data_IF_026449869748
#
_entry.id   IF_026449869748
#
_cell.length_a   1.000
_cell.length_b   1.000
_cell.length_c   1.000
_cell.angle_alpha   90.00
_cell.angle_beta   90.00
_cell.angle_gamma   90.00
#
_symmetry.space_group_name_H-M   'P 1'
#
loop_
_entity.id
_entity.type
_entity.pdbx_description
1 polymer ?
#
# COMPACT_ATOMS: atom_id res chain seq x y z
N UNK A 1 7.11 -28.25 18.77
CA UNK A 1 8.04 -27.99 19.51
C UNK A 1 7.60 -27.98 21.25
N UNK A 2 7.89 -28.60 22.19
CA UNK A 2 7.51 -28.51 23.24
C UNK A 2 7.83 -27.24 23.94
N UNK A 3 7.61 -26.28 24.80
CA UNK A 3 7.99 -25.00 24.92
C UNK A 3 8.84 -25.75 27.23
N UNK A 4 9.68 -25.49 27.08
CA UNK A 4 9.85 -25.62 28.51
C UNK A 4 9.23 -24.49 29.45
N UNK A 5 9.02 -25.06 30.67
CA UNK A 5 8.64 -24.40 31.35
C UNK A 5 9.25 -24.38 32.86
N UNK A 6 9.22 -23.44 33.67
CA UNK A 6 9.96 -23.84 35.09
C UNK A 6 9.38 -22.83 36.32
N UNK A 7 8.41 -24.00 37.31
CA UNK A 7 7.47 -22.83 37.97
C UNK A 7 8.30 -21.99 38.77
N UNK A 8 7.93 -20.92 39.20
CA UNK A 8 8.64 -20.40 40.32
C UNK A 8 7.92 -20.01 41.83
N UNK A 9 6.56 -19.68 41.32
CA UNK A 9 5.67 -19.94 42.57
C UNK A 9 4.22 -20.14 42.16
N UNK A 10 3.26 -20.25 43.24
CA UNK A 10 1.86 -20.73 42.64
C UNK A 10 1.20 -20.12 41.63
N UNK A 11 1.38 -18.98 40.53
CA UNK A 11 0.73 -17.95 39.78
C UNK A 11 2.04 -17.93 38.84
N UNK A 12 3.06 -17.94 38.81
CA UNK A 12 4.50 -17.74 37.89
C UNK A 12 4.88 -18.62 37.23
N UNK A 13 5.29 -19.05 36.28
CA UNK A 13 5.72 -19.92 35.59
C UNK A 13 6.81 -19.05 34.04
N UNK A 14 7.87 -19.07 34.29
CA UNK A 14 9.12 -18.98 33.40
C UNK A 14 9.81 -19.89 32.12
N UNK A 15 9.53 -19.59 30.77
CA UNK A 15 10.02 -20.17 29.77
C UNK A 15 11.45 -19.25 29.94
N UNK A 16 12.67 -20.81 30.53
CA UNK A 16 13.87 -20.31 30.61
C UNK A 16 14.23 -20.03 29.03
N UNK A 17 15.61 -19.14 28.60
CA UNK A 17 16.15 -19.32 27.31
C UNK A 17 16.80 -19.97 26.98
N UNK A 18 15.79 -21.14 26.35
CA UNK A 18 16.17 -22.62 25.76
C UNK A 18 16.33 -22.09 24.80
N UNK A 19 16.07 -21.45 23.50
CA UNK A 19 17.00 -20.92 22.68
C UNK A 19 18.18 -19.78 22.52
N UNK A 20 18.62 -19.78 22.03
CA UNK A 20 20.15 -18.95 21.63
C UNK A 20 19.36 -17.79 20.83
N UNK A 21 18.32 -17.51 20.40
CA UNK A 21 18.07 -16.53 19.70
C UNK A 21 16.83 -15.67 20.95
N UNK A 22 16.97 -16.31 22.03
CA UNK A 22 15.82 -15.78 22.90
C UNK A 22 16.86 -14.62 23.71
N UNK A 23 16.48 -13.45 23.66
CA UNK A 23 17.22 -12.36 24.25
C UNK A 23 16.89 -12.19 26.16
N UNK A 24 15.38 -12.22 26.14
CA UNK A 24 14.93 -12.36 27.74
C UNK A 24 14.36 -13.68 27.90
N UNK A 25 13.99 -14.11 28.87
CA UNK A 25 12.88 -14.99 29.17
C UNK A 25 11.59 -14.27 28.88
N UNK A 26 11.03 -15.88 28.96
CA UNK A 26 9.44 -15.43 29.01
C UNK A 26 8.67 -15.87 30.33
N UNK A 27 7.32 -14.62 30.85
CA UNK A 27 6.82 -14.76 31.68
C UNK A 27 5.76 -15.50 32.06
N UNK A 28 4.68 -16.14 32.46
CA UNK A 28 3.70 -16.45 31.72
C UNK A 28 3.07 -16.34 33.69
N UNK A 29 1.84 -16.26 33.57
CA UNK A 29 1.07 -15.44 35.06
C UNK A 29 -0.41 -16.19 34.63
N UNK A 30 -0.18 -17.75 35.70
CA UNK A 30 -0.97 -18.79 35.30
C UNK A 30 -0.93 -19.55 36.31
N UNK A 31 -2.32 -20.21 36.84
CA UNK A 31 -2.59 -21.04 37.53
C UNK A 31 -2.40 -22.67 36.56
N UNK A 32 -2.58 -23.64 37.16
CA UNK A 32 -2.23 -25.36 36.63
C UNK A 32 -3.35 -25.43 35.21
N UNK A 33 -4.43 -24.83 35.83
CA UNK A 33 -5.61 -25.36 34.95
C UNK A 33 -5.20 -24.33 33.49
N UNK A 34 -4.59 -23.25 34.08
CA UNK A 34 -4.55 -22.23 32.69
C UNK A 34 -2.84 -22.86 31.98
N UNK A 35 -2.17 -22.99 32.63
CA UNK A 35 -0.84 -23.41 32.16
C UNK A 35 -1.44 -24.59 30.73
N UNK A 36 -2.20 -26.02 31.41
CA UNK A 36 -2.46 -26.65 30.46
C UNK A 36 -3.55 -26.72 29.48
N UNK A 37 -4.59 -25.18 29.66
CA UNK A 37 -4.75 -24.61 28.58
C UNK A 37 -3.80 -24.30 27.23
N UNK A 38 -2.87 -23.82 27.63
CA UNK A 38 -2.17 -22.84 27.04
C UNK A 38 -0.85 -23.73 26.09
N UNK A 39 -1.14 -24.92 27.11
CA UNK A 39 -0.24 -26.17 26.00
C UNK A 39 -0.78 -26.42 24.84
N UNK A 40 -2.08 -26.74 24.70
CA UNK A 40 -2.81 -27.10 23.91
C UNK A 40 -2.95 -26.29 22.41
N UNK A 41 -2.47 -25.12 22.48
CA UNK A 41 -2.56 -24.35 21.24
C UNK A 41 -0.51 -23.35 21.38
N UNK A 42 -0.93 -22.43 20.26
CA UNK A 42 1.05 -21.90 20.24
C UNK A 42 1.21 -20.44 21.26
N UNK A 43 0.23 -19.94 22.18
CA UNK A 43 0.44 -19.58 23.21
C UNK A 43 2.16 -18.98 23.81
N UNK A 44 2.59 -20.15 24.20
CA UNK A 44 3.72 -20.58 24.94
C UNK A 44 5.04 -20.05 23.62
N UNK A 45 4.67 -20.98 22.81
CA UNK A 45 5.79 -20.85 21.49
C UNK A 45 5.81 -19.15 20.96
N UNK A 46 4.69 -18.74 20.78
CA UNK A 46 4.97 -17.10 20.45
C UNK A 46 5.39 -16.30 21.28
N UNK A 47 4.81 -16.52 23.05
CA UNK A 47 5.72 -16.11 23.97
C UNK A 47 7.23 -16.00 23.93
N UNK A 48 7.78 -17.13 23.76
CA UNK A 48 8.72 -17.22 23.28
C UNK A 48 10.00 -16.14 21.92
N UNK A 49 9.08 -16.26 21.04
CA UNK A 49 9.47 -16.09 19.72
C UNK A 49 9.17 -14.28 20.22
N UNK A 50 8.35 -13.90 20.81
CA UNK A 50 8.55 -12.46 21.10
C UNK A 50 9.92 -12.34 22.32
N UNK A 51 10.24 -12.69 22.84
CA UNK A 51 11.05 -13.14 23.89
C UNK A 51 12.85 -12.92 23.10
N UNK A 52 12.57 -13.26 21.40
CA UNK A 52 13.59 -13.00 20.46
C UNK A 52 14.03 -12.03 20.19
N UNK A 53 12.83 -10.98 20.31
CA UNK A 53 12.48 -9.64 18.96
C UNK A 53 13.66 -8.73 19.83
N UNK A 54 14.55 -7.79 18.72
CA UNK A 54 15.28 -7.24 19.34
C UNK A 54 14.74 -5.51 20.22
N UNK A 55 15.86 -5.29 20.77
CA UNK A 55 15.23 -4.32 21.80
C UNK A 55 14.09 -4.35 23.17
N UNK A 56 14.03 -5.97 23.04
CA UNK A 56 12.70 -6.66 23.92
C UNK A 56 13.85 -5.94 25.66
N UNK A 57 13.08 -5.47 26.61
CA UNK A 57 13.28 -5.85 28.02
C UNK A 57 13.02 -7.08 28.78
N UNK A 58 13.47 -6.79 29.73
CA UNK A 58 13.70 -8.05 30.30
C UNK A 58 12.52 -9.28 30.33
N UNK A 59 11.70 -9.22 29.85
CA UNK A 59 10.82 -10.23 29.87
C UNK A 59 9.58 -10.22 28.86
N UNK A 60 9.52 -11.44 28.14
CA UNK A 60 8.35 -11.68 27.15
C UNK A 60 7.06 -12.11 28.13
N UNK A 61 5.98 -11.32 28.51
CA UNK A 61 5.26 -11.43 29.69
C UNK A 61 3.78 -12.23 29.35
N UNK A 62 3.42 -13.17 29.61
CA UNK A 62 1.76 -13.74 28.54
C UNK A 62 0.58 -13.53 30.37
N UNK A 63 0.03 -12.77 30.64
CA UNK A 63 -1.19 -12.54 31.21
C UNK A 63 -2.03 -13.94 31.18
N UNK A 64 -3.41 -14.16 32.42
CA UNK A 64 -4.19 -15.49 32.43
C UNK A 64 -4.98 -15.67 32.00
N UNK A 65 -5.50 -14.69 30.88
CA UNK A 65 -6.11 -14.61 29.84
C UNK A 65 -5.33 -14.37 28.40
N UNK A 66 -4.59 -15.04 28.52
CA UNK A 66 -3.36 -15.75 27.13
C UNK A 66 -3.84 -16.59 26.72
N UNK A 67 -4.18 -16.09 25.22
CA UNK A 67 -4.07 -17.96 24.20
C UNK A 67 -3.85 -17.38 22.97
N UNK A 68 -3.23 -18.16 21.55
CA UNK A 68 -2.66 -17.83 20.56
C UNK A 68 -3.64 -17.06 19.70
N UNK A 69 -2.58 -15.91 19.57
CA UNK A 69 -2.83 -14.77 18.72
C UNK A 69 -2.45 -14.79 17.15
N UNK A 70 -2.31 -14.06 16.26
CA UNK A 70 -1.25 -14.24 15.50
C UNK A 70 0.20 -14.14 15.14
N UNK A 71 0.84 -13.30 16.23
CA UNK A 71 1.81 -13.11 16.33
C UNK A 71 2.37 -12.99 17.42
N UNK A 72 2.43 -12.64 18.96
CA UNK A 72 2.26 -12.33 19.89
C UNK A 72 0.97 -13.10 20.55
N UNK A 73 0.84 -13.95 21.59
CA UNK A 73 -0.10 -14.35 22.01
C UNK A 73 -1.14 -13.26 22.90
N UNK A 74 -2.26 -13.58 22.49
CA UNK A 74 -3.40 -12.23 23.23
C UNK A 74 -2.70 -12.32 24.48
N UNK A 75 -3.11 -11.63 25.31
CA UNK A 75 -2.92 -11.34 26.89
C UNK A 75 -1.18 -10.96 27.01
N UNK A 76 -0.40 -11.13 25.84
CA UNK A 76 1.30 -10.88 25.79
C UNK A 76 1.20 -9.62 26.05
N UNK A 77 2.60 -9.49 26.87
CA UNK A 77 2.93 -7.61 27.22
C UNK A 77 4.18 -7.84 27.10
N UNK A 78 5.30 -6.66 26.56
CA UNK A 78 6.87 -6.83 26.13
C UNK A 78 6.68 -4.98 26.09
N UNK A 79 7.84 -4.81 26.70
CA UNK A 79 8.48 -3.32 26.58
C UNK A 79 9.65 -3.68 25.29
N UNK A 80 9.76 -2.64 24.47
CA UNK A 80 10.82 -2.47 23.59
C UNK A 80 11.29 -0.76 23.64
N UNK A 81 12.77 -1.16 23.44
CA UNK A 81 13.71 -0.32 23.18
C UNK A 81 13.23 0.70 22.12
N UNK A 82 13.08 1.81 21.91
CA UNK A 82 12.40 3.18 21.24
C UNK A 82 13.23 3.51 19.79
N UNK A 83 14.67 3.09 20.19
CA UNK A 83 15.78 3.39 19.29
C UNK A 83 16.54 1.60 18.81
N UNK A 84 16.06 0.82 19.19
CA UNK A 84 17.26 0.01 18.91
C UNK A 84 15.71 -1.69 18.88
N UNK A 85 14.42 -1.47 19.13
CA UNK A 85 13.32 -2.20 19.37
C UNK A 85 13.02 -2.39 17.89
N UNK A 86 11.45 -3.02 18.26
CA UNK A 86 11.05 -3.18 17.26
C UNK A 86 9.52 -2.71 17.25
N UNK A 87 8.93 -1.97 16.31
CA UNK A 87 7.17 -2.13 16.16
C UNK A 87 6.72 -3.32 15.57
N UNK A 88 5.98 -3.95 16.64
CA UNK A 88 5.45 -5.27 15.75
C UNK A 88 4.14 -5.18 15.85
N UNK A 89 3.33 -5.05 14.19
CA UNK A 89 1.65 -5.25 14.28
C UNK A 89 0.75 -6.39 15.28
N UNK A 90 1.30 -7.69 14.58
CA UNK A 90 1.25 -8.97 15.52
C UNK A 90 1.11 -8.76 17.27
N UNK A 91 1.92 -7.60 17.70
CA UNK A 91 1.90 -7.40 19.26
C UNK A 91 0.82 -6.45 19.73
N UNK A 92 -0.13 -5.79 18.87
CA UNK A 92 -1.31 -4.88 19.11
C UNK A 92 -2.45 -5.56 18.90
N UNK A 93 -1.96 -6.98 17.61
CA UNK A 93 -3.45 -7.61 17.16
C UNK A 93 -3.63 -6.84 16.02
N UNK A 94 -4.96 -7.42 15.65
CA UNK A 94 -5.44 -7.29 14.20
C UNK A 94 -6.92 -6.89 14.27
N UNK A 95 -7.07 -5.72 14.40
CA UNK A 95 -8.43 -5.51 15.06
C UNK A 95 -9.60 -5.65 13.62
N UNK A 96 -10.38 -6.58 13.82
CA UNK A 96 -11.08 -6.92 12.69
C UNK A 96 -12.04 -6.18 11.64
N UNK A 97 -11.47 -5.79 10.65
CA UNK A 97 -11.78 -4.85 10.18
C UNK A 97 -11.11 -5.67 8.52
N UNK A 98 -11.64 -6.82 8.57
CA UNK A 98 -11.45 -7.12 7.10
C UNK A 98 -12.45 -7.05 5.56
N UNK A 99 -11.99 -6.95 4.64
CA UNK A 99 -12.99 -6.75 3.47
C UNK A 99 -13.03 -8.29 3.19
N UNK A 100 -14.25 -8.75 2.78
CA UNK A 100 -14.87 -10.01 1.75
C UNK A 100 -14.42 -10.16 0.77
N UNK A 101 -13.94 -11.51 0.46
CA UNK A 101 -13.30 -11.53 -1.05
C UNK A 101 -14.46 -11.25 -2.06
N UNK A 102 -13.85 -10.80 -3.01
CA UNK A 102 -14.37 -9.83 -4.16
C UNK A 102 -14.39 -8.22 -4.38
N UNK A 103 -14.13 -8.27 -2.68
CA UNK A 103 -13.51 -6.85 -2.70
C UNK A 103 -12.55 -5.76 -3.55
N UNK A 104 -12.72 -4.75 -4.25
CA UNK A 104 -11.83 -4.51 -4.71
C UNK A 104 -11.07 -3.25 -4.55
N UNK A 105 -9.47 -3.57 -4.99
CA UNK A 105 -8.56 -2.69 -4.53
C UNK A 105 -7.83 -1.74 -5.74
N UNK A 106 -8.16 -0.80 -5.48
CA UNK A 106 -7.30 0.15 -6.55
C UNK A 106 -5.97 0.30 -6.70
N UNK A 107 -5.21 -0.19 -7.32
CA UNK A 107 -3.75 -0.02 -7.44
C UNK A 107 -3.47 1.43 -7.86
N UNK A 108 -2.28 1.86 -7.71
CA UNK A 108 -1.05 3.16 -8.23
C UNK A 108 -1.07 3.16 -9.53
N UNK A 109 -1.77 2.39 -11.02
CA UNK A 109 -1.66 2.65 -12.47
C UNK A 109 -3.56 2.45 -12.40
N UNK A 110 -4.50 2.33 -11.94
CA UNK A 110 -5.74 2.54 -11.94
C UNK A 110 -6.33 1.54 -12.57
N UNK A 111 -5.61 0.55 -12.05
CA UNK A 111 -6.73 -1.01 -12.26
C UNK A 111 -7.11 -1.45 -11.05
N UNK A 112 -7.90 -2.19 -10.69
CA UNK A 112 -8.40 -2.68 -8.96
C UNK A 112 -7.85 -4.48 -9.21
N UNK A 113 -7.06 -4.82 -8.50
CA UNK A 113 -6.99 -6.37 -8.05
C UNK A 113 -8.17 -6.43 -7.02
N UNK A 114 -8.71 -8.11 -6.86
CA UNK A 114 -9.38 -8.31 -5.66
C UNK A 114 -8.67 -8.89 -4.65
N UNK A 115 -8.98 -8.33 -3.25
CA UNK A 115 -8.44 -8.78 -2.06
C UNK A 115 -7.85 -9.64 -1.88
N UNK A 116 -8.54 -11.08 -2.20
CA UNK A 116 -8.07 -12.28 -1.75
C UNK A 116 -6.69 -12.60 -3.39
N UNK A 117 -6.52 -11.86 -3.94
CA UNK A 117 -5.60 -11.94 -4.51
C UNK A 117 -4.00 -10.79 -4.09
N UNK A 118 -4.73 -10.49 -2.99
CA UNK A 118 -3.65 -9.79 -2.68
C UNK A 118 -2.19 -10.14 -1.87
N UNK A 119 -2.68 -11.66 -1.30
CA UNK A 119 -1.00 -11.85 -0.76
C UNK A 119 -0.48 -12.44 -1.68
N UNK A 120 -0.82 -13.10 -2.77
CA UNK A 120 0.20 -12.82 -3.72
C UNK A 120 0.73 -11.84 -4.46
N UNK A 121 -0.18 -10.92 -5.09
CA UNK A 121 0.35 -9.68 -5.90
C UNK A 121 0.76 -8.26 -5.29
N UNK A 122 0.76 -8.49 -3.48
CA UNK A 122 0.94 -7.16 -2.98
C UNK A 122 2.29 -6.45 -3.11
N UNK A 123 3.82 -7.24 -3.39
CA UNK A 123 4.71 -6.73 -3.79
C UNK A 123 4.65 -5.81 -4.98
N UNK A 124 3.66 -6.41 -5.82
CA UNK A 124 3.94 -5.86 -7.28
C UNK A 124 3.54 -4.31 -7.68
N UNK A 125 2.73 -3.40 -6.91
CA UNK A 125 2.69 -2.05 -7.04
C UNK A 125 2.04 -1.34 -5.32
N UNK A 126 2.15 -0.46 -5.89
CA UNK A 126 1.52 0.34 -4.83
C UNK A 126 -0.11 0.33 -4.83
N UNK A 127 -0.45 0.64 -3.90
CA UNK A 127 -2.03 1.05 -3.58
C UNK A 127 -2.87 2.37 -4.05
N UNK A 128 -3.81 2.88 -4.83
CA UNK A 128 -4.00 4.20 -4.62
C UNK A 128 -4.81 4.48 -3.10
N UNK A 129 -4.38 5.78 -2.35
CA UNK A 129 -4.74 6.35 -1.07
C UNK A 129 -5.20 7.70 -1.70
N UNK A 130 -6.14 7.81 -0.57
CA UNK A 130 -6.71 9.37 -0.24
C UNK A 130 -6.12 9.92 1.14
N UNK A 131 -5.35 11.17 0.49
CA UNK A 131 -5.24 11.70 1.98
C UNK A 131 -6.23 13.20 1.84
N UNK A 132 -7.00 12.41 3.16
CA UNK A 132 -8.09 13.29 3.67
C UNK A 132 -7.89 14.63 4.06
N UNK A 133 -6.57 14.72 4.80
CA UNK A 133 -6.52 16.05 5.22
C UNK A 133 -5.58 17.13 4.12
N UNK A 134 -4.83 16.52 3.10
CA UNK A 134 -4.75 17.65 2.01
C UNK A 134 -5.42 17.31 0.33
N UNK A 135 -6.39 16.81 0.89
CA UNK A 135 -7.40 16.58 0.19
C UNK A 135 -7.12 15.82 -1.34
N UNK A 136 -5.94 15.29 -1.63
CA UNK A 136 -5.26 14.58 -2.85
C UNK A 136 -5.00 13.23 -3.00
N UNK A 137 -4.75 12.73 -3.91
CA UNK A 137 -4.51 11.14 -4.15
C UNK A 137 -3.12 10.99 -4.00
N UNK A 138 -3.19 9.66 -3.42
CA UNK A 138 -1.51 9.37 -3.64
C UNK A 138 -1.83 8.11 -3.51
N UNK A 139 -0.45 7.53 -3.55
CA UNK A 139 0.12 6.05 -3.39
C UNK A 139 0.96 5.30 -2.29
N UNK A 140 0.70 4.09 -2.09
CA UNK A 140 1.39 3.75 -0.75
C UNK A 140 1.46 2.04 -0.97
N UNK A 141 2.92 1.69 -1.00
CA UNK A 141 3.23 0.48 -0.47
C UNK A 141 2.95 -0.31 0.30
N UNK A 142 2.48 -1.46 -0.36
CA UNK A 142 1.74 -2.40 0.61
C UNK A 142 3.38 -3.34 1.79
N UNK A 143 2.78 -2.67 2.75
CA UNK A 143 3.85 -3.33 3.58
C UNK A 143 3.90 -5.25 4.29
N UNK A 144 2.52 -5.55 4.42
CA UNK A 144 1.76 -6.60 4.44
C UNK A 144 0.32 -6.93 4.32
N UNK A 145 0.16 -8.19 3.90
CA UNK A 145 -1.21 -8.60 3.64
C UNK A 145 -1.73 -9.68 4.67
N UNK A 146 -2.85 -9.58 5.64
CA UNK A 146 -2.98 -10.47 6.69
C UNK A 146 -4.33 -11.47 6.01
N UNK A 147 -5.12 -12.41 5.95
CA UNK A 147 -6.00 -12.96 5.46
C UNK A 147 -6.81 -13.85 7.28
N UNK A 148 -7.42 -14.46 7.35
CA UNK A 148 -8.31 -15.36 7.82
C UNK A 148 -9.67 -15.64 7.67
N UNK A 149 -9.79 -17.05 7.96
CA UNK A 149 -10.69 -17.99 7.73
C UNK A 149 -12.11 -17.12 8.66
N UNK A 150 -13.36 -17.37 8.12
CA UNK A 150 -14.32 -16.67 8.53
C UNK A 150 -14.97 -17.82 9.71
N UNK A 151 -15.10 -17.08 10.86
CA UNK A 151 -15.99 -18.83 11.38
C UNK A 151 -17.20 -18.64 11.13
N UNK A 152 -17.52 -20.12 11.53
CA UNK A 152 -19.06 -20.88 10.70
C UNK A 152 -20.09 -19.98 11.38
N UNK A 153 -20.30 -18.91 12.12
CA UNK A 153 -21.48 -18.23 12.79
C UNK A 153 -21.14 -16.54 12.43
N UNK A 154 -20.18 -16.29 11.84
CA UNK A 154 -19.45 -14.83 12.11
C UNK A 154 -20.31 -14.39 10.40
N UNK A 155 -21.00 -13.39 10.69
CA UNK A 155 -21.78 -12.91 9.57
C UNK A 155 -20.95 -11.43 8.68
N UNK A 156 -20.80 -11.29 7.70
CA UNK A 156 -20.51 -10.39 6.99
C UNK A 156 -21.78 -8.91 7.22
N UNK A 157 -20.83 -7.66 6.84
CA UNK A 157 -21.90 -6.50 7.01
C UNK A 157 -21.49 -6.16 5.26
N UNK A 158 -23.07 -6.25 4.14
CA UNK A 158 -22.74 -5.92 3.35
C UNK A 158 -24.06 -4.41 3.06
N UNK A 159 -23.20 -3.02 2.37
CA UNK A 159 -23.78 -2.34 1.89
C UNK A 159 -23.46 -2.11 0.13
N UNK A 160 -24.50 -1.15 0.08
CA UNK A 160 -24.69 -1.16 -1.97
C UNK A 160 -25.29 0.43 -1.62
N UNK A 161 -24.73 1.23 -2.57
CA UNK A 161 -24.54 2.52 -2.95
C UNK A 161 -25.65 2.61 -3.76
N UNK A 162 -26.51 3.79 -3.74
CA UNK A 162 -27.67 4.45 -4.63
C UNK A 162 -26.93 3.90 -5.99
N UNK A 163 -25.52 4.44 -6.19
CA UNK A 163 -25.05 4.30 -7.74
C UNK A 163 -24.74 2.36 -8.18
N UNK A 164 -24.89 1.92 -6.83
CA UNK A 164 -24.52 -0.27 -7.09
C UNK A 164 -23.26 -0.16 -6.65
N UNK A 165 -22.67 1.03 -5.88
CA UNK A 165 -21.52 0.54 -5.35
C UNK A 165 -21.48 -0.44 -4.14
N UNK A 166 -20.56 -1.69 -3.90
CA UNK A 166 -21.10 -2.36 -2.92
C UNK A 166 -19.71 -2.19 -2.04
N UNK A 167 -19.72 -2.50 -0.88
CA UNK A 167 -18.24 -2.46 -0.08
C UNK A 167 -19.09 -3.87 1.30
N UNK A 168 -18.38 -4.89 1.45
CA UNK A 168 -18.53 -5.83 2.33
C UNK A 168 -17.48 -5.98 3.39
N UNK A 169 -17.81 -6.64 4.36
CA UNK A 169 -16.64 -6.91 5.26
C UNK A 169 -17.12 -7.18 7.32
N UNK A 170 -15.94 -6.71 7.84
CA UNK A 170 -17.01 -7.59 9.72
C UNK A 170 -17.54 -6.28 9.59
N UNK A 171 -18.46 -6.57 10.47
CA UNK A 171 -19.08 -5.03 11.05
C UNK A 171 -18.22 -3.82 11.39
N UNK A 172 -17.05 -4.17 12.14
CA UNK A 172 -15.74 -2.72 12.52
C UNK A 172 -14.90 -2.66 11.41
N UNK A 173 -15.36 -2.81 10.20
CA UNK A 173 -14.94 -2.38 9.24
C UNK A 173 -14.95 -0.74 8.94
N UNK A 174 -14.04 0.23 8.92
CA UNK A 174 -14.43 1.62 9.26
C UNK A 174 -14.88 2.15 7.52
N UNK A 175 -15.79 2.36 7.23
CA UNK A 175 -16.43 3.23 6.61
C UNK A 175 -16.29 4.92 6.45
N UNK A 176 -15.77 5.80 5.74
CA UNK A 176 -15.72 6.97 6.00
C UNK A 176 -16.76 7.54 5.37
N UNK A 177 -17.58 8.74 6.49
CA UNK A 177 -18.76 9.45 5.96
C UNK A 177 -18.50 10.84 6.20
N UNK A 178 -19.66 11.83 5.80
CA UNK A 178 -19.34 13.31 6.31
C UNK A 178 -18.58 13.78 7.62
N UNK A 179 -19.25 12.93 8.93
CA UNK A 179 -19.29 13.16 10.27
C UNK A 179 -17.89 12.24 10.39
N UNK A 180 -16.89 11.61 9.79
CA UNK A 180 -15.93 10.78 10.04
C UNK A 180 -15.89 9.33 9.65
N UNK A 181 -15.16 8.46 10.14
CA UNK A 181 -15.11 7.25 9.93
C UNK A 181 -16.40 6.93 11.21
N UNK A 182 -17.27 5.60 10.47
CA UNK A 182 -17.93 4.52 11.11
C UNK A 182 -17.38 3.32 10.82
N UNK A 183 -18.11 2.48 11.49
CA UNK A 183 -17.88 0.93 11.64
C UNK A 183 -19.23 0.51 10.38
N UNK A 184 -18.87 -0.34 9.46
CA UNK A 184 -19.72 -0.90 8.69
C UNK A 184 -20.91 -1.36 9.27
N UNK A 185 -20.86 -1.94 10.10
CA UNK A 185 -22.42 -2.34 10.98
C UNK A 185 -23.11 -1.32 11.76
N UNK A 186 -22.72 -0.28 11.62
CA UNK A 186 -23.45 0.62 12.53
C UNK A 186 -23.76 2.10 10.88
N UNK A 187 -23.35 1.62 9.89
CA UNK A 187 -23.89 2.46 8.58
C UNK A 187 -25.25 1.71 8.47
N UNK A 188 -26.36 2.55 8.19
CA UNK A 188 -28.18 2.59 7.80
C UNK A 188 -28.25 3.07 6.33
N UNK A 189 -29.49 2.33 6.39
CA UNK A 189 -29.53 3.47 5.06
C UNK A 189 -30.17 4.68 4.59
N UNK A 190 -29.85 5.63 4.21
CA UNK A 190 -29.74 6.51 3.94
C UNK A 190 -28.86 7.66 4.54
N UNK A 191 -27.72 6.83 5.04
CA UNK A 191 -26.37 7.74 5.40
C UNK A 191 -25.55 8.00 4.46
N UNK A 192 -24.84 9.03 4.43
CA UNK A 192 -23.93 9.19 3.17
C UNK A 192 -22.74 8.46 3.52
N UNK A 193 -22.39 8.16 2.25
CA UNK A 193 -20.85 7.12 2.64
C UNK A 193 -19.92 8.30 1.57
N UNK A 194 -18.11 7.93 1.64
CA UNK A 194 -17.77 8.39 1.32
C UNK A 194 -17.46 7.83 0.21
N UNK A 195 -16.99 8.08 -1.06
CA UNK A 195 -16.69 7.16 -2.45
C UNK A 195 -15.66 7.85 -3.54
N UNK A 196 -14.79 6.52 -3.43
CA UNK A 196 -13.90 7.25 -4.63
C UNK A 196 -14.07 7.44 -5.82
N UNK A 197 -14.08 8.47 -6.62
CA UNK A 197 -14.98 8.76 -8.02
C UNK A 197 -14.88 7.43 -9.32
N UNK A 198 -13.19 6.93 -8.98
CA UNK A 198 -12.58 6.39 -9.87
C UNK A 198 -12.69 5.16 -9.72
N UNK A 199 -13.47 3.96 -9.98
CA UNK A 199 -13.76 2.68 -10.23
C UNK A 199 -12.32 1.42 -10.27
N UNK A 200 -11.28 2.40 -11.41
CA UNK A 200 -10.54 1.27 -11.90
C UNK A 200 -11.09 0.95 -12.95
N UNK A 201 -10.07 -0.32 -13.76
CA UNK A 201 -10.43 -0.66 -14.90
C UNK A 201 -10.03 -2.40 -14.82
N UNK A 202 -10.60 -3.12 -15.37
CA UNK A 202 -9.86 -4.37 -15.20
C UNK A 202 -8.36 -4.69 -16.33
N UNK A 203 -8.27 -5.78 -14.92
CA UNK A 203 -6.74 -6.16 -15.52
C UNK A 203 -6.53 -7.53 -16.27
N UNK A 204 -6.16 -7.63 -17.13
CA UNK A 204 -5.32 -9.07 -17.50
C UNK A 204 -3.83 -8.97 -17.79
N UNK A 205 -3.35 -10.23 -16.54
CA UNK A 205 -2.27 -10.36 -16.24
C UNK A 205 -1.30 -10.78 -17.64
N UNK A 206 -0.73 -10.37 -18.01
CA UNK A 206 -0.02 -10.96 -19.29
C UNK A 206 1.83 -11.53 -18.53
N UNK A 207 2.45 -12.34 -19.08
CA UNK A 207 3.66 -12.57 -18.92
C UNK A 207 4.80 -12.73 -19.81
N UNK A 208 6.14 -12.62 -19.73
CA UNK A 208 7.06 -13.21 -20.51
C UNK A 208 7.84 -11.70 -21.21
N UNK A 209 8.64 -11.58 -22.24
CA UNK A 209 9.12 -10.39 -22.49
C UNK A 209 8.16 -9.91 -23.77
N UNK A 210 7.94 -8.14 -22.96
CA UNK A 210 7.25 -7.49 -23.93
C UNK A 210 8.10 -6.76 -25.17
N UNK A 211 9.13 -6.35 -24.41
CA UNK A 211 10.36 -6.19 -25.67
C UNK A 211 11.48 -6.47 -25.08
N UNK A 212 12.06 -7.42 -26.37
CA UNK A 212 13.42 -7.71 -26.68
C UNK A 212 14.60 -6.67 -27.15
N UNK A 213 16.01 -6.96 -27.02
CA UNK A 213 17.19 -6.43 -27.61
C UNK A 213 16.80 -6.24 -29.12
N UNK A 214 16.20 -7.59 -29.90
CA UNK A 214 16.37 -7.44 -31.09
C UNK A 214 15.15 -6.53 -31.58
N UNK A 215 14.14 -6.26 -31.04
CA UNK A 215 13.09 -5.13 -31.30
C UNK A 215 13.98 -3.82 -31.32
N UNK A 216 15.10 -3.89 -31.05
CA UNK A 216 16.08 -2.98 -31.14
C UNK A 216 17.34 -2.95 -31.98
N UNK A 217 17.31 -3.70 -32.96
CA UNK A 217 18.65 -3.81 -34.05
C UNK A 217 18.56 -3.01 -35.08
N UNK A 218 18.03 -1.81 -35.13
CA UNK A 218 18.15 -0.76 -35.89
C UNK A 218 18.18 0.80 -35.29
N UNK A 219 18.23 0.55 -33.81
CA UNK A 219 17.56 1.58 -32.91
C UNK A 219 19.62 2.46 -32.88
N UNK A 220 19.59 3.16 -32.76
CA UNK A 220 20.96 3.77 -32.31
C UNK A 220 21.15 3.35 -31.29
N UNK A 221 22.45 2.53 -31.18
CA UNK A 221 23.60 2.10 -29.52
C UNK A 221 23.19 2.56 -28.43
N UNK A 222 23.46 4.19 -28.49
CA UNK A 222 23.04 5.42 -27.53
C UNK A 222 21.96 4.82 -27.10
N UNK A 223 20.51 4.71 -27.57
CA UNK A 223 19.36 4.20 -26.82
C UNK A 223 18.95 3.13 -26.68
N UNK A 224 19.60 1.76 -27.25
CA UNK A 224 19.89 0.26 -26.36
C UNK A 224 20.39 0.80 -25.16
N UNK A 225 21.73 1.27 -24.65
CA UNK A 225 22.59 1.50 -23.92
C UNK A 225 21.90 2.18 -22.54
N UNK A 226 20.91 3.41 -23.02
CA UNK A 226 20.67 4.32 -22.12
C UNK A 226 18.66 3.45 -21.26
N UNK A 227 18.52 2.35 -22.21
CA UNK A 227 17.54 1.52 -21.57
C UNK A 227 17.97 0.32 -21.17
N UNK A 228 19.13 -0.54 -21.08
CA UNK A 228 19.91 -1.45 -20.59
C UNK A 228 20.17 -0.99 -19.05
N UNK A 229 20.81 0.30 -19.33
CA UNK A 229 21.53 1.22 -17.91
C UNK A 229 20.27 1.22 -17.28
N UNK A 230 18.97 1.36 -17.39
CA UNK A 230 17.37 1.82 -16.70
C UNK A 230 17.16 0.54 -16.58
N UNK A 231 17.26 -0.67 -16.66
CA UNK A 231 16.56 -1.80 -16.68
C UNK A 231 15.62 -2.29 -17.49
N UNK A 232 15.64 -1.14 -18.68
CA UNK A 232 13.99 -1.42 -19.58
C UNK A 232 14.32 -2.12 -20.82
N UNK A 233 15.59 -2.81 -20.70
CA UNK A 233 15.59 -3.88 -21.59
C UNK A 233 16.37 -4.92 -21.51
N UNK A 234 15.35 -6.46 -21.30
CA UNK A 234 14.22 -6.82 -22.28
C UNK A 234 13.31 -6.16 -20.87
N UNK A 235 12.21 -5.35 -21.68
CA UNK A 235 10.84 -4.72 -20.79
C UNK A 235 10.20 -6.11 -21.15
N UNK A 236 9.21 -6.78 -19.68
CA UNK A 236 9.08 -7.71 -19.33
C UNK A 236 7.43 -7.20 -19.10
N UNK A 237 6.79 -7.60 -18.58
CA UNK A 237 5.05 -7.54 -18.71
C UNK A 237 4.59 -7.40 -16.97
N UNK A 238 5.73 -8.39 -16.54
CA UNK A 238 5.77 -8.26 -15.13
C UNK A 238 6.24 -7.02 -14.22
N UNK A 239 6.99 -5.84 -15.13
CA UNK A 239 7.70 -4.98 -15.16
C UNK A 239 6.69 -3.82 -14.05
N UNK A 240 7.13 -3.35 -13.01
CA UNK A 240 6.36 -2.46 -12.05
C UNK A 240 6.30 -1.35 -12.91
N UNK A 241 7.01 -0.91 -13.57
CA UNK A 241 7.06 0.30 -14.64
C UNK A 241 5.99 0.44 -15.70
N UNK A 242 5.17 -0.67 -16.31
CA UNK A 242 5.00 -0.88 -17.31
C UNK A 242 4.07 0.27 -17.19
N UNK A 243 3.06 0.57 -16.17
CA UNK A 243 1.53 1.63 -15.97
C UNK A 243 2.55 3.12 -15.98
N UNK A 244 3.93 3.64 -15.67
CA UNK A 244 4.47 4.97 -15.71
C UNK A 244 4.53 4.88 -17.18
N UNK A 245 5.04 4.10 -18.03
CA UNK A 245 5.99 4.17 -19.32
C UNK A 245 4.44 4.37 -20.00
N UNK A 246 3.19 3.47 -20.06
CA UNK A 246 2.36 3.74 -20.90
C UNK A 246 1.19 4.98 -20.49
N UNK A 247 1.25 5.86 -19.22
CA UNK A 247 0.91 7.08 -18.68
C UNK A 247 1.92 8.10 -19.84
N UNK A 248 3.20 7.75 -20.13
CA UNK A 248 4.29 8.91 -20.73
C UNK A 248 4.01 8.61 -22.12
N UNK A 249 4.09 7.38 -22.59
CA UNK A 249 3.86 7.48 -24.12
C UNK A 249 1.71 7.98 -24.41
N UNK A 250 1.18 7.70 -23.29
CA UNK A 250 -0.16 8.54 -23.63
C UNK A 250 0.01 10.16 -23.40
N UNK A 251 0.53 10.62 -22.50
CA UNK A 251 0.53 12.40 -22.93
C UNK A 251 1.97 12.46 -23.97
N UNK A 252 2.90 11.77 -24.24
CA UNK A 252 3.56 11.84 -25.49
C UNK A 252 2.96 11.82 -26.76
N UNK A 253 1.75 11.27 -26.99
CA UNK A 253 0.84 11.04 -28.15
C UNK A 253 -0.17 11.80 -27.92
N UNK A 254 -0.74 12.44 -26.91
CA UNK A 254 -1.69 13.06 -26.75
C UNK A 254 -1.29 14.59 -26.63
N UNK A 255 -0.57 15.01 -25.68
CA UNK A 255 -0.88 16.83 -25.78
C UNK A 255 0.76 16.75 -25.17
N UNK A 256 1.87 15.79 -26.08
CA UNK A 256 2.87 15.94 -26.71
C UNK A 256 3.99 16.64 -27.63
N UNK A 257 4.80 17.21 -27.40
CA UNK A 257 5.29 17.96 -28.96
C UNK A 257 6.91 17.47 -28.27
N UNK A 258 7.24 16.64 -29.66
CA UNK A 258 8.93 16.09 -29.88
C UNK A 258 9.05 17.66 -31.18
N UNK A 259 10.28 18.33 -30.39
CA UNK A 259 11.11 19.54 -31.05
C UNK A 259 12.35 19.19 -31.12
N UNK A 260 13.20 20.22 -31.93
CA UNK A 260 14.22 20.31 -31.97
C UNK A 260 14.59 21.90 -31.97
N UNK A 261 15.55 22.30 -31.21
CA UNK A 261 15.72 23.60 -30.51
C UNK A 261 17.60 23.54 -30.72
N UNK A 262 18.55 24.15 -31.78
CA UNK A 262 19.94 24.33 -31.20
C UNK A 262 20.65 22.79 -31.54
N UNK A 263 19.51 21.96 -32.20
CA UNK A 263 20.27 20.85 -32.56
C UNK A 263 20.37 19.61 -31.63
N UNK A 264 19.47 19.72 -30.56
CA UNK A 264 19.00 19.16 -29.49
C UNK A 264 17.35 19.05 -29.77
N UNK A 265 17.43 17.48 -29.19
CA UNK A 265 15.63 17.29 -29.34
C UNK A 265 15.20 17.53 -27.84
N UNK A 266 13.69 17.69 -27.90
CA UNK A 266 12.98 18.57 -26.63
C UNK A 266 12.02 17.83 -26.82
N UNK A 267 11.43 17.05 -25.93
CA UNK A 267 9.87 16.57 -25.87
C UNK A 267 9.06 17.44 -24.36
N UNK A 268 7.98 17.62 -24.72
CA UNK A 268 7.28 18.71 -24.06
C UNK A 268 5.84 18.06 -23.60
N UNK A 269 5.39 18.40 -22.40
CA UNK A 269 4.27 18.06 -22.10
C UNK A 269 3.13 18.89 -21.79
N UNK A 270 2.04 19.36 -22.50
CA UNK A 270 1.10 20.26 -21.75
C UNK A 270 -0.07 20.04 -21.06
N UNK A 271 -0.61 19.99 -19.58
CA UNK A 271 -1.82 19.94 -19.14
C UNK A 271 -1.29 21.33 -17.91
N UNK A 272 -2.17 20.58 -16.98
CA UNK A 272 -2.52 20.63 -15.58
C UNK A 272 -1.58 20.72 -15.27
N UNK A 273 -1.07 22.02 -14.35
CA UNK A 273 -0.18 21.27 -13.02
C UNK A 273 0.27 20.63 -12.24
N UNK A 274 -0.76 19.95 -11.45
CA UNK A 274 -0.78 18.71 -11.02
C UNK A 274 -1.05 17.61 -11.49
N UNK A 275 -0.96 17.51 -12.46
CA UNK A 275 -0.89 16.17 -13.54
C UNK A 275 0.24 16.21 -14.08
N UNK A 276 0.53 17.05 -14.33
CA UNK A 276 2.78 17.18 -15.10
C UNK A 276 3.22 17.33 -13.90
N UNK A 277 2.90 17.46 -12.83
CA UNK A 277 3.83 17.07 -11.14
C UNK A 277 3.89 15.56 -11.48
N UNK A 278 2.62 14.82 -11.17
CA UNK A 278 2.31 13.34 -11.31
C UNK A 278 3.40 12.96 -12.41
N UNK A 279 3.03 12.89 -12.99
CA UNK A 279 3.93 12.77 -14.87
C UNK A 279 5.43 13.02 -14.82
N UNK A 280 5.80 14.07 -14.08
CA UNK A 280 6.86 14.36 -13.92
C UNK A 280 7.46 13.10 -12.87
N UNK A 281 7.33 12.89 -11.41
CA UNK A 281 7.48 11.57 -10.99
C UNK A 281 7.89 10.46 -11.23
N UNK A 282 6.81 10.29 -12.52
CA UNK A 282 7.20 9.01 -13.13
C UNK A 282 8.42 9.27 -14.15
N UNK A 283 8.65 10.35 -14.70
CA UNK A 283 10.05 10.22 -15.35
C UNK A 283 11.01 10.28 -14.63
N UNK A 284 10.98 10.27 -13.25
CA UNK A 284 12.16 10.63 -12.38
C UNK A 284 12.12 9.12 -11.86
N UNK A 285 11.49 8.54 -11.89
CA UNK A 285 11.59 7.16 -11.06
C UNK A 285 12.04 6.55 -12.31
N UNK A 286 12.21 6.61 -13.58
CA UNK A 286 12.83 5.99 -14.73
C UNK A 286 13.86 6.45 -15.10
N UNK A 287 14.76 7.37 -14.34
CA UNK A 287 16.29 8.06 -14.22
C UNK A 287 15.64 9.29 -15.39
N UNK A 288 14.79 9.62 -15.84
CA UNK A 288 14.62 10.95 -16.54
C UNK A 288 14.60 12.53 -16.11
N UNK A 289 15.38 13.34 -16.34
CA UNK A 289 14.96 14.66 -16.19
C UNK A 289 14.31 15.47 -16.37
N UNK A 290 13.39 15.93 -15.96
CA UNK A 290 12.41 17.17 -16.54
C UNK A 290 12.20 18.15 -16.04
N UNK A 291 11.69 19.30 -16.58
CA UNK A 291 11.36 20.32 -16.33
C UNK A 291 10.28 21.27 -16.13
N UNK A 292 9.43 21.53 -15.20
CA UNK A 292 8.35 22.06 -15.17
C UNK A 292 8.23 23.72 -15.12
N UNK A 293 7.63 23.78 -16.22
CA UNK A 293 7.61 25.56 -15.83
C UNK A 293 5.85 26.04 -16.32
N UNK A 294 5.88 26.73 -15.20
CA UNK A 294 4.25 27.49 -15.17
C UNK A 294 4.55 28.56 -15.36
N UNK A 295 3.84 29.44 -16.46
CA UNK A 295 3.45 30.35 -16.89
C UNK A 295 2.16 30.93 -17.03
N UNK A 296 1.89 32.17 -15.99
CA UNK A 296 1.27 33.57 -16.02
C UNK A 296 0.56 34.58 -16.59
N UNK A 297 -0.01 34.79 -17.50
CA UNK A 297 0.06 35.45 -18.62
C UNK A 297 -1.36 36.33 -18.46
N UNK A 298 -1.63 37.92 -18.56
CA UNK A 298 -2.21 38.71 -18.86
C UNK A 298 -2.80 38.82 -20.23
N UNK A 299 -4.44 38.61 -20.40
CA UNK A 299 -4.57 38.56 -22.25
C UNK A 299 -5.76 39.67 -22.25
N UNK A 300 -5.86 40.50 -23.50
CA UNK A 300 -6.63 41.49 -23.65
C UNK A 300 -6.92 41.12 -25.07
N UNK A 301 -8.46 40.57 -25.19
CA UNK A 301 -8.83 40.32 -26.61
C UNK A 301 -10.11 41.42 -26.84
N UNK A 302 -10.18 42.23 -28.03
CA UNK A 302 -11.28 42.77 -28.44
C UNK A 302 -11.60 41.81 -29.21
N UNK A 303 -13.05 42.16 -28.95
CA UNK A 303 -14.68 41.79 -29.15
C UNK A 303 -15.08 42.74 -29.92
N UNK A 304 -16.20 42.48 -30.27
CA UNK A 304 -17.15 43.32 -31.08
C UNK A 304 -18.42 43.53 -29.96
N UNK A 305 -18.51 42.84 -28.90
CA UNK A 305 -19.09 43.21 -27.59
C UNK A 305 -18.38 44.00 -26.50
N UNK A 306 -16.80 44.56 -26.95
CA UNK A 306 -15.90 45.31 -25.69
C UNK A 306 -15.09 44.25 -25.42
N UNK A 307 -13.94 44.74 -24.57
CA UNK A 307 -12.87 44.29 -24.22
C UNK A 307 -12.71 43.55 -23.20
N UNK A 308 -12.36 42.33 -23.67
CA UNK A 308 -12.37 40.96 -22.62
C UNK A 308 -10.78 41.00 -22.07
N UNK A 309 -10.42 40.90 -20.72
CA UNK A 309 -9.45 41.31 -20.20
C UNK A 309 -9.42 40.01 -19.08
N UNK A 310 -8.23 39.30 -19.38
CA UNK A 310 -8.37 37.94 -18.15
C UNK A 310 -6.54 37.45 -17.84
N UNK A 311 -6.73 36.79 -17.15
CA UNK A 311 -5.88 35.55 -16.91
C UNK A 311 -5.71 34.38 -17.23
N UNK A 312 -4.85 33.85 -18.07
CA UNK A 312 -4.65 32.74 -18.21
C UNK A 312 -2.97 31.61 -17.77
N UNK A 313 -2.83 30.49 -16.59
CA UNK A 313 -1.82 30.09 -16.30
C UNK A 313 -1.91 28.48 -17.49
N UNK A 314 -0.85 28.34 -17.86
CA UNK A 314 0.20 27.82 -18.79
C UNK A 314 1.31 26.61 -17.80
N UNK A 315 0.89 25.26 -18.01
CA UNK A 315 2.15 24.71 -17.80
C UNK A 315 2.48 23.77 -19.05
N UNK A 316 3.59 23.46 -18.74
CA UNK A 316 4.63 22.78 -19.81
C UNK A 316 5.94 21.60 -18.89
N UNK A 317 5.71 20.63 -19.13
CA UNK A 317 7.07 19.76 -18.45
C UNK A 317 7.67 19.71 -19.70
N UNK A 318 9.51 19.32 -19.67
CA UNK A 318 9.94 19.57 -20.86
C UNK A 318 11.23 18.26 -20.32
N UNK A 319 11.21 17.41 -21.06
CA UNK A 319 12.40 16.75 -21.57
C UNK A 319 13.25 17.09 -22.13
N UNK A 320 14.83 17.25 -22.07
CA UNK A 320 15.76 17.43 -23.15
C UNK A 320 16.68 16.60 -23.49
N UNK A 321 17.40 16.31 -24.75
CA UNK A 321 18.22 15.20 -24.59
C UNK A 321 19.76 15.24 -24.07
#
# INVERSE_FOLDING_TARGET
>A
MEIPLKRIDKIRWEIPKFDKRMRVPGRVYADDALIQKMRQDRTLEQAANVAMLPGIYKCSIVMPDGHQGYGFPIGGVAAFDVKEGVISPGGVGYDINCLAPGSKVLTEHGYWVKVEEMPEKFKLQGLRVYDIDKGHNDFSEVAFVAEREVKENELAVRIITESGRVIEGSEDHPVLTPQGYVYLGNVKEGDEVLVYPFEGVDFEERRGVLLSEEDFADADEQIVKFLKERDLLPLRWEDRRIGALARILGFAFGDGHLGEMEGRLYLSFYGKEKTLRELKKDLERLGINANLYVRERNYCIETVSGEYKGKTVSSELRVTS
#
